data_IF_172653850408
#
_entry.id   IF_172653850408
#
_cell.length_a   1.000
_cell.length_b   1.000
_cell.length_c   1.000
_cell.angle_alpha   90.00
_cell.angle_beta   90.00
_cell.angle_gamma   90.00
#
_symmetry.space_group_name_H-M   'P 1'
#
loop_
_entity.id
_entity.type
_entity.pdbx_description
1 polymer ?
#
# COMPACT_ATOMS: atom_id res chain seq x y z
N UNK A 1 -12.28 -22.91 -14.57
CA UNK A 1 -11.12 -23.35 -15.84
C UNK A 1 -10.93 -22.09 -16.08
N UNK A 2 -9.20 -21.72 -15.96
CA UNK A 2 -9.14 -20.31 -16.34
C UNK A 2 -8.92 -20.20 -18.35
N UNK A 3 -8.79 -18.33 -18.21
CA UNK A 3 -9.02 -17.12 -17.43
C UNK A 3 -10.78 -17.15 -16.32
N UNK A 4 -9.94 -16.75 -15.88
CA UNK A 4 -10.87 -15.79 -14.92
C UNK A 4 -11.03 -14.19 -15.99
N UNK A 5 -12.30 -13.96 -16.17
CA UNK A 5 -12.38 -12.88 -17.12
C UNK A 5 -13.17 -11.51 -16.37
N UNK A 6 -12.53 -10.21 -15.94
CA UNK A 6 -13.27 -9.39 -15.27
C UNK A 6 -13.02 -8.13 -16.22
N UNK A 7 -14.49 -7.75 -15.92
CA UNK A 7 -14.86 -6.37 -16.91
C UNK A 7 -14.59 -5.03 -15.92
N UNK A 8 -14.22 -4.41 -16.78
CA UNK A 8 -14.11 -2.55 -15.46
C UNK A 8 -15.07 -1.81 -16.23
N UNK A 9 -16.45 -1.34 -15.46
CA UNK A 9 -17.30 -0.91 -15.98
C UNK A 9 -17.40 1.08 -14.76
N UNK A 10 -18.23 1.99 -15.43
CA UNK A 10 -18.05 3.04 -15.07
C UNK A 10 -18.00 4.30 -15.54
N UNK A 11 -18.18 5.31 -15.11
CA UNK A 11 -18.33 6.66 -15.53
C UNK A 11 -17.25 7.05 -15.97
N UNK A 12 -16.72 8.06 -16.63
CA UNK A 12 -15.62 8.67 -17.65
C UNK A 12 -14.66 9.29 -16.06
N UNK A 13 -13.71 9.25 -15.89
CA UNK A 13 -12.90 10.11 -15.04
C UNK A 13 -12.70 9.10 -13.54
N UNK A 14 -13.76 8.19 -13.14
CA UNK A 14 -13.98 7.19 -11.93
C UNK A 14 -12.54 6.31 -11.44
N UNK A 15 -11.84 6.32 -12.61
CA UNK A 15 -10.44 5.79 -12.40
C UNK A 15 -10.32 3.83 -12.82
N UNK A 16 -11.17 3.63 -13.71
CA UNK A 16 -11.12 2.15 -14.35
C UNK A 16 -9.44 1.65 -14.85
N UNK A 17 -9.22 2.34 -16.12
CA UNK A 17 -7.42 2.32 -16.48
C UNK A 17 -6.63 2.19 -14.82
N UNK A 18 -6.70 2.76 -14.41
CA UNK A 18 -5.69 2.88 -12.67
C UNK A 18 -6.20 1.45 -11.95
N UNK A 19 -7.77 1.57 -11.76
CA UNK A 19 -7.84 0.46 -11.44
C UNK A 19 -7.56 -0.64 -11.91
N UNK A 20 -7.63 -0.93 -12.73
CA UNK A 20 -7.19 -2.06 -14.16
C UNK A 20 -5.66 -2.48 -13.86
N UNK A 21 -4.93 -1.45 -13.61
CA UNK A 21 -3.72 -2.31 -13.31
C UNK A 21 -3.12 -2.17 -12.09
N UNK A 22 -4.07 -1.39 -11.19
CA UNK A 22 -3.52 -1.39 -9.33
C UNK A 22 -3.93 -3.77 -9.49
N UNK A 23 -5.58 -3.85 -10.00
CA UNK A 23 -5.86 -4.96 -9.66
C UNK A 23 -5.26 -6.21 -10.50
N UNK A 24 -4.42 -5.67 -11.79
CA UNK A 24 -3.58 -6.88 -12.05
C UNK A 24 -1.97 -6.85 -11.75
N UNK A 25 -1.80 -5.87 -10.78
CA UNK A 25 -0.44 -5.79 -9.72
C UNK A 25 -0.88 -6.63 -8.57
N UNK A 26 -2.12 -6.75 -7.72
CA UNK A 26 -2.13 -7.50 -6.13
C UNK A 26 -2.56 -8.70 -7.12
N UNK A 27 -3.01 -9.15 -8.06
CA UNK A 27 -3.46 -10.78 -8.44
C UNK A 27 -1.74 -11.01 -9.00
N UNK A 28 -1.09 -10.49 -9.75
CA UNK A 28 0.55 -10.69 -10.09
C UNK A 28 1.53 -11.01 -8.76
N UNK A 29 0.93 -9.94 -7.73
CA UNK A 29 1.87 -10.69 -6.28
C UNK A 29 1.20 -11.20 -5.93
N UNK A 30 -0.04 -11.68 -5.60
CA UNK A 30 -0.81 -13.51 -5.81
C UNK A 30 -0.23 -14.27 -6.39
N UNK A 31 0.25 -14.30 -7.19
CA UNK A 31 1.02 -15.29 -7.80
C UNK A 31 0.11 -15.47 -9.07
N UNK A 32 -0.48 -14.69 -9.87
CA UNK A 32 -0.88 -14.72 -10.76
C UNK A 32 -0.60 -14.57 -11.66
N UNK A 33 -1.14 -14.82 -13.46
CA UNK A 33 -0.49 -14.11 -14.28
C UNK A 33 -1.78 -13.43 -14.84
N UNK A 34 -1.68 -12.47 -14.82
CA UNK A 34 -2.72 -11.06 -15.76
C UNK A 34 -2.48 -11.27 -17.45
N UNK A 35 -3.68 -10.59 -17.77
CA UNK A 35 -3.55 -9.92 -18.79
C UNK A 35 -4.13 -8.79 -19.18
N UNK A 36 -3.81 -7.60 -19.37
CA UNK A 36 -4.78 -6.21 -19.61
C UNK A 36 -5.42 -6.48 -21.25
N UNK A 37 -6.70 -6.01 -21.06
CA UNK A 37 -7.05 -5.46 -22.44
C UNK A 37 -7.77 -3.62 -22.54
N UNK A 38 -7.16 -3.70 -23.61
CA UNK A 38 -7.01 -1.99 -23.18
C UNK A 38 -8.35 -2.08 -24.46
N UNK A 39 -9.71 -1.82 -23.93
CA UNK A 39 -11.09 -1.78 -24.63
C UNK A 39 -11.39 -0.01 -24.68
N UNK A 40 -10.92 0.74 -23.93
CA UNK A 40 -10.79 2.45 -24.05
C UNK A 40 -10.71 2.64 -25.03
N UNK A 41 -11.74 2.62 -26.66
CA UNK A 41 -11.16 3.02 -27.88
C UNK A 41 -11.49 5.09 -28.04
N UNK A 42 -12.39 4.88 -27.16
CA UNK A 42 -12.87 6.54 -27.19
C UNK A 42 -12.03 7.38 -26.72
N UNK A 43 -11.38 7.33 -25.33
CA UNK A 43 -10.93 8.12 -24.75
C UNK A 43 -9.01 8.19 -25.20
N UNK A 44 -8.83 9.94 -25.68
CA UNK A 44 -7.36 9.98 -26.05
C UNK A 44 -6.25 8.71 -25.57
N UNK A 45 -5.08 8.92 -25.95
CA UNK A 45 -4.29 7.90 -25.30
C UNK A 45 -4.52 6.97 -24.16
N UNK A 46 -5.84 7.11 -24.08
CA UNK A 46 -6.45 5.38 -23.29
C UNK A 46 -5.77 4.22 -23.16
N UNK A 47 -4.92 3.71 -24.47
CA UNK A 47 -4.62 2.37 -24.81
C UNK A 47 -3.06 2.90 -24.08
N UNK A 48 -2.45 4.19 -24.75
CA UNK A 48 -0.75 4.33 -24.41
C UNK A 48 -0.95 4.24 -23.00
N UNK A 49 -1.78 4.87 -22.04
CA UNK A 49 -2.15 4.98 -20.50
C UNK A 49 -1.74 3.33 -20.15
N UNK A 50 -2.47 2.82 -20.30
CA UNK A 50 -2.85 1.20 -19.79
C UNK A 50 -1.30 0.55 -20.43
N UNK A 51 -0.93 1.31 -21.70
CA UNK A 51 0.37 0.29 -22.11
C UNK A 51 1.38 0.35 -21.67
N UNK A 52 1.48 2.15 -20.79
CA UNK A 52 2.72 2.18 -20.16
C UNK A 52 2.23 1.74 -18.45
N UNK A 53 1.40 1.65 -18.14
CA UNK A 53 0.88 0.78 -16.56
C UNK A 53 1.17 -0.90 -16.67
N UNK A 54 0.92 -0.93 -17.83
CA UNK A 54 1.53 -2.40 -18.14
C UNK A 54 3.14 -2.54 -18.17
N UNK A 55 4.06 -2.08 -19.04
CA UNK A 55 5.07 -1.94 -18.90
C UNK A 55 5.88 -1.53 -17.37
N UNK A 56 5.07 -0.68 -16.91
CA UNK A 56 5.64 -0.22 -15.48
C UNK A 56 5.57 -1.48 -14.45
N UNK A 57 4.53 -2.40 -14.89
CA UNK A 57 4.42 -3.38 -14.11
C UNK A 57 4.87 -4.89 -14.48
N UNK A 58 5.70 -4.81 -15.84
CA UNK A 58 5.77 -5.83 -16.64
C UNK A 58 4.80 -7.24 -16.61
N UNK A 59 3.58 -6.44 -16.80
CA UNK A 59 2.48 -7.19 -16.99
C UNK A 59 1.67 -6.90 -18.79
N UNK A 60 1.82 -7.93 -19.54
CA UNK A 60 1.33 -8.06 -20.74
C UNK A 60 0.13 -7.03 -21.12
N UNK A 61 0.28 -6.07 -21.89
CA UNK A 61 -1.64 -5.42 -22.43
C UNK A 61 -1.76 -5.62 -23.70
N UNK A 62 -3.05 -5.80 -24.50
CA UNK A 62 -3.41 -6.29 -25.34
C UNK A 62 -4.55 -5.02 -25.87
N UNK A 63 -4.05 -4.13 -26.71
CA UNK A 63 -5.22 -3.50 -27.37
C UNK A 63 -6.39 -4.03 -28.28
N UNK A 64 -7.85 -3.88 -28.61
CA UNK A 64 -8.41 -3.91 -29.61
C UNK A 64 -8.77 -3.11 -30.24
N UNK A 65 -9.38 -3.52 -31.52
CA UNK A 65 -9.61 -2.65 -32.87
C UNK A 65 -10.49 -2.16 -32.54
N UNK A 66 -10.92 -0.87 -32.55
CA UNK A 66 -12.11 0.20 -32.69
C UNK A 66 -13.12 -0.09 -33.36
N UNK A 67 -13.18 -0.92 -34.21
CA UNK A 67 -14.76 -1.36 -34.97
C UNK A 67 -14.54 -2.24 -34.52
N UNK A 68 -13.52 -2.86 -33.36
CA UNK A 68 -14.35 -4.86 -33.52
C UNK A 68 -13.88 -4.93 -31.89
N UNK A 69 -14.39 -4.11 -31.09
CA UNK A 69 -14.27 -4.30 -29.70
C UNK A 69 -14.79 -5.26 -29.37
N UNK A 70 -15.82 -5.46 -29.19
CA UNK A 70 -16.02 -7.26 -28.24
C UNK A 70 -16.21 -8.25 -28.82
N UNK A 71 -15.79 -8.09 -30.33
CA UNK A 71 -15.38 -9.55 -31.24
C UNK A 71 -13.56 -10.03 -30.62
N UNK A 72 -12.76 -8.61 -30.40
CA UNK A 72 -11.75 -8.67 -30.28
C UNK A 72 -10.96 -9.16 -28.80
N UNK A 73 -12.06 -8.13 -27.93
CA UNK A 73 -12.11 -8.91 -26.29
C UNK A 73 -12.26 -10.38 -25.71
N UNK A 74 -13.81 -10.54 -26.76
CA UNK A 74 -13.57 -12.28 -26.76
C UNK A 74 -12.92 -12.98 -27.54
N UNK A 75 -12.18 -12.83 -28.32
CA UNK A 75 -11.12 -13.43 -28.94
C UNK A 75 -9.64 -13.90 -27.77
N UNK A 76 -9.25 -12.36 -27.50
CA UNK A 76 -8.42 -12.21 -26.36
C UNK A 76 -8.81 -12.73 -25.27
N UNK A 77 -9.93 -13.11 -24.77
CA UNK A 77 -10.12 -13.41 -23.54
C UNK A 77 -10.27 -15.14 -23.77
N UNK A 78 -10.92 -15.51 -24.61
CA UNK A 78 -10.58 -17.01 -25.44
C UNK A 78 -9.17 -17.55 -25.12
N UNK A 79 -7.97 -16.85 -25.65
CA UNK A 79 -6.57 -17.16 -26.14
C UNK A 79 -6.02 -16.68 -25.05
N UNK A 80 -6.12 -16.13 -24.13
CA UNK A 80 -5.69 -16.14 -22.81
C UNK A 80 -4.59 -16.93 -22.24
N UNK A 81 -5.53 -18.49 -22.24
CA UNK A 81 -4.96 -19.18 -21.20
C UNK A 81 -3.75 -20.15 -22.37
N UNK A 82 -3.79 -19.79 -23.42
CA UNK A 82 -2.74 -20.65 -24.41
C UNK A 82 -1.19 -19.79 -24.24
N UNK A 83 -1.15 -18.46 -23.81
CA UNK A 83 -0.47 -17.70 -23.86
C UNK A 83 -0.02 -17.57 -22.09
N UNK A 84 -0.40 -18.76 -22.07
CA UNK A 84 -0.17 -19.02 -20.23
C UNK A 84 -1.16 -17.83 -19.23
N UNK A 85 -1.92 -17.34 -19.56
CA UNK A 85 -2.63 -16.14 -18.32
C UNK A 85 -3.83 -16.81 -17.91
N UNK A 86 -3.80 -16.45 -16.46
CA UNK A 86 -4.95 -16.97 -15.78
C UNK A 86 -6.06 -16.27 -15.94
N UNK A 87 -5.66 -14.79 -15.78
CA UNK A 87 -6.92 -14.03 -15.14
C UNK A 87 -6.74 -12.70 -16.92
N UNK A 88 -7.69 -12.38 -16.84
CA UNK A 88 -7.69 -11.41 -17.95
C UNK A 88 -8.87 -10.23 -17.59
N UNK A 89 -8.23 -8.91 -17.69
CA UNK A 89 -8.47 -7.66 -17.03
C UNK A 89 -8.88 -6.82 -18.05
N UNK A 90 -10.68 -6.38 -18.54
CA UNK A 90 -10.92 -5.61 -19.64
C UNK A 90 -11.21 -4.26 -19.08
N UNK A 91 -10.48 -3.19 -19.67
CA UNK A 91 -10.66 -1.72 -19.55
C UNK A 91 -11.67 -1.19 -20.03
N UNK A 92 -12.52 -0.77 -20.47
CA UNK A 92 -13.59 -0.33 -21.12
C UNK A 92 -13.76 0.82 -21.38
N UNK A 93 -14.33 1.72 -21.69
CA UNK A 93 -14.33 2.74 -22.32
C UNK A 93 -15.21 3.38 -20.90
N UNK A 94 -15.59 4.65 -20.47
CA UNK A 94 -15.91 5.34 -19.72
C UNK A 94 -16.60 7.13 -20.52
N UNK A 95 -17.57 7.38 -20.32
CA UNK A 95 -18.14 8.66 -20.69
C UNK A 95 -18.88 9.53 -19.66
N UNK A 96 -19.07 10.45 -19.69
CA UNK A 96 -19.57 12.28 -18.82
C UNK A 96 -20.82 11.86 -18.81
N UNK A 97 -21.53 11.00 -19.29
CA UNK A 97 -22.91 10.60 -19.13
C UNK A 97 -23.09 9.34 -19.72
N UNK A 98 -24.20 8.76 -19.07
CA UNK A 98 -24.66 7.73 -19.38
C UNK A 98 -25.29 7.57 -20.72
N UNK A 99 -24.82 7.67 -21.70
CA UNK A 99 -26.01 7.18 -22.74
C UNK A 99 -25.88 6.06 -23.91
N UNK A 100 -27.00 6.05 -24.15
CA UNK A 100 -27.30 4.57 -24.45
C UNK A 100 -26.48 3.76 -25.61
N UNK A 101 -25.77 4.59 -26.50
CA UNK A 101 -24.18 3.88 -27.25
C UNK A 101 -23.83 3.19 -26.13
N UNK A 102 -23.40 3.74 -25.60
CA UNK A 102 -22.07 3.43 -24.75
C UNK A 102 -22.27 1.91 -23.71
N UNK A 103 -23.72 2.09 -23.25
CA UNK A 103 -24.08 1.43 -22.74
C UNK A 103 -24.42 -0.12 -23.35
N UNK A 104 -24.84 -0.05 -24.74
CA UNK A 104 -25.21 -1.07 -25.90
C UNK A 104 -23.94 -1.20 -25.73
N UNK A 105 -22.49 -0.50 -26.49
CA UNK A 105 -21.43 -1.01 -26.18
C UNK A 105 -20.99 -2.37 -25.64
N UNK A 106 -20.32 -1.69 -24.02
CA UNK A 106 -20.88 -2.72 -22.73
C UNK A 106 -21.40 -3.55 -22.31
N UNK A 107 -22.52 -3.91 -23.37
CA UNK A 107 -23.46 -4.99 -22.98
C UNK A 107 -22.97 -5.93 -24.06
N UNK A 108 -22.65 -5.55 -25.11
CA UNK A 108 -22.08 -6.07 -26.18
C UNK A 108 -20.89 -7.40 -26.14
N UNK A 109 -19.66 -6.17 -25.20
CA UNK A 109 -18.52 -7.07 -24.78
C UNK A 109 -18.84 -8.24 -23.66
N UNK A 110 -19.95 -7.54 -22.21
CA UNK A 110 -20.04 -8.69 -20.97
C UNK A 110 -20.80 -9.98 -22.15
N UNK A 111 -21.71 -9.29 -22.99
CA UNK A 111 -22.67 -10.78 -23.32
C UNK A 111 -21.97 -11.62 -24.72
N UNK A 112 -20.34 -10.93 -25.04
CA UNK A 112 -18.91 -11.48 -25.94
C UNK A 112 -18.32 -12.66 -25.07
N UNK A 113 -18.21 -11.72 -23.94
CA UNK A 113 -17.27 -12.51 -23.10
C UNK A 113 -17.42 -13.46 -21.79
N UNK A 114 -18.79 -13.10 -21.39
CA UNK A 114 -19.93 -13.60 -20.08
C UNK A 114 -18.64 -13.47 -18.82
N UNK A 115 -18.41 -12.77 -18.56
CA UNK A 115 -17.28 -12.05 -17.70
C UNK A 115 -17.82 -13.18 -16.29
N UNK A 116 -16.52 -13.32 -15.91
CA UNK A 116 -16.79 -13.86 -14.37
C UNK A 116 -16.78 -12.88 -12.93
N UNK A 117 -16.65 -11.95 -13.72
CA UNK A 117 -17.11 -10.49 -12.78
C UNK A 117 -17.06 -9.09 -13.65
N UNK A 118 -17.90 -8.44 -13.21
CA UNK A 118 -18.38 -7.75 -14.10
C UNK A 118 -18.26 -6.46 -12.58
N UNK A 119 -17.14 -5.51 -12.51
CA UNK A 119 -16.55 -4.68 -11.51
C UNK A 119 -17.11 -3.10 -11.73
N UNK A 120 -18.24 -2.86 -10.91
CA UNK A 120 -18.30 -1.42 -11.53
C UNK A 120 -17.53 -0.39 -10.72
N UNK A 121 -16.59 0.24 -11.39
CA UNK A 121 -15.32 1.44 -10.26
C UNK A 121 -16.28 2.72 -10.46
N UNK A 122 -16.24 3.19 -9.03
CA UNK A 122 -17.02 4.56 -8.74
C UNK A 122 -15.56 4.88 -7.78
N UNK A 123 -15.75 6.52 -8.47
CA UNK A 123 -14.96 7.46 -7.43
C UNK A 123 -16.01 7.57 -5.71
N UNK A 124 -15.35 7.74 -5.42
CA UNK A 124 -15.39 7.94 -3.82
C UNK A 124 -16.05 8.96 -3.54
N UNK A 125 -15.45 10.32 -4.10
CA UNK A 125 -15.82 11.55 -4.01
C UNK A 125 -17.27 11.66 -5.07
N UNK A 126 -17.51 11.29 -5.97
CA UNK A 126 -18.76 11.25 -7.13
C UNK A 126 -19.97 11.61 -6.24
N UNK A 127 -20.21 11.36 -4.91
CA UNK A 127 -21.28 11.40 -4.02
C UNK A 127 -22.92 10.93 -4.59
N UNK A 128 -24.19 12.02 -4.98
CA UNK A 128 -24.71 11.41 -5.70
C UNK A 128 -24.99 10.97 -6.95
N UNK A 129 -23.60 11.16 -8.18
CA UNK A 129 -23.52 11.00 -8.80
C UNK A 129 -23.30 9.73 -9.36
N UNK A 130 -22.79 8.87 -8.16
CA UNK A 130 -22.38 7.96 -8.22
C UNK A 130 -23.45 6.67 -7.87
N UNK A 131 -24.51 7.02 -7.03
CA UNK A 131 -25.85 6.26 -6.89
C UNK A 131 -26.48 6.31 -8.26
N UNK A 132 -26.83 7.42 -9.06
CA UNK A 132 -27.15 7.23 -10.23
C UNK A 132 -26.93 6.29 -11.64
N UNK A 133 -25.48 6.46 -11.30
CA UNK A 133 -24.50 5.95 -12.54
C UNK A 133 -24.71 4.38 -12.29
N UNK A 134 -24.56 3.92 -10.86
CA UNK A 134 -24.54 2.80 -10.22
C UNK A 134 -25.47 2.01 -10.50
N UNK A 135 -27.26 2.86 -10.47
CA UNK A 135 -28.46 2.08 -10.67
C UNK A 135 -28.83 1.63 -12.51
N UNK A 136 -27.73 2.66 -13.35
CA UNK A 136 -28.00 2.65 -14.14
C UNK A 136 -27.46 1.30 -14.96
N UNK A 137 -25.84 1.40 -14.53
CA UNK A 137 -24.77 0.16 -14.70
C UNK A 137 -25.73 -0.82 -14.20
N UNK A 138 -26.15 -1.17 -13.13
CA UNK A 138 -26.78 -2.35 -12.43
C UNK A 138 -28.17 -2.92 -13.05
N UNK A 139 -28.76 -1.65 -14.10
CA UNK A 139 -30.59 -2.05 -14.50
C UNK A 139 -29.96 -3.01 -16.13
N UNK A 140 -28.47 -2.89 -16.71
CA UNK A 140 -28.25 -3.18 -17.82
C UNK A 140 -27.10 -4.11 -17.70
N UNK A 141 -26.09 -4.20 -16.79
CA UNK A 141 -25.14 -5.19 -16.59
C UNK A 141 -25.27 -5.85 -15.18
N UNK A 142 -24.95 -7.03 -15.23
CA UNK A 142 -25.24 -8.11 -14.63
C UNK A 142 -23.63 -7.93 -13.33
N UNK A 143 -23.29 -6.66 -12.92
CA UNK A 143 -22.57 -6.37 -11.55
C UNK A 143 -22.59 -7.46 -10.84
N UNK A 144 -21.48 -7.60 -10.52
CA UNK A 144 -21.00 -8.38 -9.51
C UNK A 144 -20.22 -8.06 -8.35
N UNK A 145 -19.61 -6.96 -8.29
CA UNK A 145 -18.65 -6.27 -7.45
C UNK A 145 -18.88 -4.79 -7.69
N UNK A 146 -18.45 -3.96 -6.51
CA UNK A 146 -18.33 -2.51 -6.59
C UNK A 146 -16.47 -2.45 -6.52
N UNK A 147 -16.21 -1.29 -6.63
CA UNK A 147 -14.48 -1.18 -6.66
C UNK A 147 -14.74 0.89 -6.36
N UNK A 148 -14.30 0.93 -4.91
CA UNK A 148 -14.03 2.41 -4.64
C UNK A 148 -13.01 2.96 -5.34
N UNK A 149 -12.47 3.95 -6.26
CA UNK A 149 -11.27 4.58 -6.24
C UNK A 149 -11.49 5.87 -5.35
N UNK A 150 -10.06 6.07 -5.76
CA UNK A 150 -9.75 7.30 -4.81
C UNK A 150 -10.32 7.75 -3.41
N UNK A 151 -10.11 6.23 -2.74
CA UNK A 151 -10.92 6.62 -1.21
C UNK A 151 -9.35 7.01 0.09
N UNK A 152 -8.86 7.80 -0.61
CA UNK A 152 -7.79 8.53 -0.06
C UNK A 152 -8.19 10.03 0.92
N UNK A 153 -9.02 10.44 0.12
CA UNK A 153 -9.44 11.74 0.33
C UNK A 153 -10.08 11.88 1.06
N UNK A 154 -10.81 12.78 1.93
CA UNK A 154 -11.40 12.96 2.47
C UNK A 154 -13.25 12.58 2.46
N UNK A 155 -13.66 11.94 1.69
CA UNK A 155 -14.33 11.38 1.11
C UNK A 155 -14.75 9.97 2.21
N UNK A 156 -15.78 10.34 3.17
CA UNK A 156 -16.60 9.84 4.45
C UNK A 156 -16.87 8.40 3.83
N UNK A 157 -16.45 7.79 2.78
CA UNK A 157 -17.37 6.73 2.31
C UNK A 157 -18.77 6.96 1.76
N UNK A 158 -19.48 7.49 1.96
CA UNK A 158 -21.19 7.74 1.62
C UNK A 158 -21.25 7.19 0.70
N UNK A 159 -20.58 7.86 -0.79
CA UNK A 159 -20.89 7.33 -2.09
C UNK A 159 -20.84 5.78 -1.89
N UNK A 160 -19.77 4.79 -0.89
CA UNK A 160 -20.17 3.11 -1.22
C UNK A 160 -21.44 2.85 -0.44
N UNK A 161 -21.83 3.33 0.67
CA UNK A 161 -23.16 2.87 1.44
C UNK A 161 -24.19 2.90 0.36
N UNK A 162 -24.28 4.40 -0.07
CA UNK A 162 -25.65 4.72 -1.07
C UNK A 162 -25.84 3.98 -2.39
N UNK A 163 -24.20 3.52 -3.10
CA UNK A 163 -24.18 2.59 -3.89
C UNK A 163 -24.62 1.15 -3.82
N UNK A 164 -24.17 0.88 -2.87
CA UNK A 164 -24.55 -0.64 -2.00
C UNK A 164 -26.19 -0.69 -1.72
N UNK A 165 -26.65 0.22 -0.96
CA UNK A 165 -27.77 0.37 -0.74
C UNK A 165 -28.60 0.61 -1.94
N UNK A 166 -28.66 1.00 -3.23
CA UNK A 166 -29.61 1.01 -3.94
C UNK A 166 -29.38 -0.06 -5.04
N UNK A 167 -28.14 -0.53 -4.99
CA UNK A 167 -27.68 -1.90 -5.98
C UNK A 167 -27.30 -3.43 -5.38
N UNK A 168 -28.06 -3.61 -3.78
CA UNK A 168 -27.17 -4.27 -3.50
C UNK A 168 -26.05 -5.43 -3.81
N UNK A 169 -25.02 -4.50 -4.96
CA UNK A 169 -23.53 -5.23 -5.55
C UNK A 169 -22.46 -4.79 -3.88
N UNK A 170 -21.82 -5.77 -3.66
CA UNK A 170 -20.71 -5.82 -2.58
C UNK A 170 -19.59 -4.80 -2.80
N UNK A 171 -19.45 -4.13 -2.27
CA UNK A 171 -18.31 -4.04 -2.57
C UNK A 171 -16.82 -4.62 -2.22
N UNK A 172 -16.09 -4.76 -2.80
CA UNK A 172 -14.92 -5.59 -3.38
C UNK A 172 -13.81 -5.17 -3.10
N UNK A 173 -13.21 -3.98 -3.59
CA UNK A 173 -12.20 -3.59 -3.60
C UNK A 173 -12.22 -2.05 -3.44
N UNK A 174 -11.10 -1.34 -2.61
CA UNK A 174 -10.64 0.05 -2.35
C UNK A 174 -9.66 0.41 -2.78
N UNK A 175 -9.35 1.62 -3.55
CA UNK A 175 -8.54 2.35 -3.67
C UNK A 175 -7.69 3.20 -2.63
N UNK A 176 -6.80 3.00 -2.00
CA UNK A 176 -6.25 3.99 -0.62
C UNK A 176 -5.29 4.77 -1.16
N UNK A 177 -4.81 5.38 -2.66
CA UNK A 177 -4.20 5.85 -2.82
C UNK A 177 -3.62 6.12 -4.51
N UNK A 178 -3.23 7.14 -4.78
CA UNK A 178 -2.74 7.19 -6.23
C UNK A 178 -1.81 6.10 -6.98
N UNK A 179 -0.92 5.44 -6.26
CA UNK A 179 0.07 4.29 -6.10
C UNK A 179 -0.47 3.20 -7.07
N UNK A 180 0.79 2.19 -7.37
CA UNK A 180 0.20 1.16 -8.38
C UNK A 180 -0.24 -0.10 -7.18
N UNK A 181 0.35 0.35 -5.91
CA UNK A 181 0.09 -0.47 -4.94
C UNK A 181 -1.10 -0.40 -3.96
N UNK A 182 -1.69 0.99 -3.87
CA UNK A 182 -2.83 1.50 -3.59
C UNK A 182 -3.61 0.79 -3.92
N UNK A 183 -4.38 -0.68 -3.55
CA UNK A 183 -5.54 -1.11 -3.66
C UNK A 183 -5.40 -1.97 -2.71
N UNK A 184 -6.76 -2.15 -2.43
CA UNK A 184 -7.11 -2.96 -0.98
C UNK A 184 -8.27 -3.86 -1.20
N UNK A 185 -8.45 -4.95 -0.63
CA UNK A 185 -9.83 -5.82 0.02
C UNK A 185 -10.76 -4.91 0.75
N UNK A 186 -12.00 -4.62 0.33
CA UNK A 186 -12.93 -3.56 1.01
C UNK A 186 -13.16 -4.60 2.48
N UNK A 187 -12.95 -4.02 3.18
CA UNK A 187 -13.38 -4.09 4.51
C UNK A 187 -14.57 -3.31 5.27
N UNK A 188 -16.13 -3.42 5.27
CA UNK A 188 -16.69 -2.46 5.93
C UNK A 188 -16.54 -1.99 7.11
N UNK A 189 -15.91 -2.68 8.46
CA UNK A 189 -15.47 -2.38 9.63
C UNK A 189 -14.46 -1.31 9.74
N UNK A 190 -13.51 -1.47 8.86
CA UNK A 190 -12.21 -0.41 8.61
C UNK A 190 -12.69 0.39 8.12
N UNK A 191 -13.73 0.82 6.94
CA UNK A 191 -14.16 2.03 6.71
C UNK A 191 -14.85 2.84 7.85
N UNK A 192 -15.74 1.79 8.32
CA UNK A 192 -16.33 2.54 9.46
C UNK A 192 -15.37 3.23 10.82
N UNK A 193 -14.67 2.16 11.38
CA UNK A 193 -13.63 2.62 11.65
C UNK A 193 -12.88 3.74 11.62
N UNK A 194 -12.29 4.13 9.77
CA UNK A 194 -11.90 5.68 9.02
C UNK A 194 -13.04 6.67 9.50
N UNK A 195 -14.02 6.38 8.99
CA UNK A 195 -15.14 7.40 9.13
C UNK A 195 -15.47 7.84 10.59
N UNK A 196 -15.33 6.69 11.70
CA UNK A 196 -15.61 7.12 13.28
C UNK A 196 -13.84 7.93 13.93
N UNK A 197 -13.13 7.85 13.14
CA UNK A 197 -11.85 8.27 13.71
C UNK A 197 -10.90 7.40 14.60
N UNK A 198 -11.11 6.06 14.19
CA UNK A 198 -10.83 4.86 15.23
C UNK A 198 -10.11 3.89 13.93
N UNK A 199 -9.62 4.37 12.92
CA UNK A 199 -9.26 3.50 11.94
C UNK A 199 -7.82 3.04 11.09
N UNK A 200 -6.93 3.35 12.31
CA UNK A 200 -5.83 3.35 12.06
C UNK A 200 -4.94 2.21 12.82
N UNK A 201 -5.32 1.29 13.83
CA UNK A 201 -4.90 0.65 14.44
C UNK A 201 -4.85 -0.85 13.89
N UNK A 202 -5.56 -1.27 13.04
CA UNK A 202 -5.80 -2.65 12.50
C UNK A 202 -5.04 -2.30 11.18
N UNK A 203 -4.99 -1.01 10.17
CA UNK A 203 -3.88 -1.43 9.00
C UNK A 203 -2.39 -1.06 9.65
N UNK A 204 -2.39 -0.44 10.31
CA UNK A 204 -0.80 -0.22 11.21
C UNK A 204 -0.84 -2.18 11.85
N UNK A 205 -1.35 -2.72 12.30
CA UNK A 205 -0.98 -4.33 12.44
C UNK A 205 -0.73 -4.74 11.64
N UNK A 206 -1.52 -4.61 10.42
CA UNK A 206 -1.52 -5.61 9.32
C UNK A 206 -0.28 -5.18 8.77
N UNK A 207 0.06 -3.81 8.30
CA UNK A 207 1.19 -3.21 7.73
C UNK A 207 2.53 -3.73 8.46
N UNK A 208 2.39 -3.75 9.32
CA UNK A 208 3.03 -4.20 10.59
C UNK A 208 3.70 -5.82 10.69
N UNK A 209 2.41 -6.36 10.45
CA UNK A 209 2.83 -7.83 10.16
C UNK A 209 3.50 -8.39 8.64
N UNK A 210 2.75 -7.34 7.22
CA UNK A 210 3.48 -7.84 6.34
C UNK A 210 5.41 -7.57 6.26
N UNK A 211 5.69 -7.00 7.20
CA UNK A 211 6.87 -6.44 7.48
C UNK A 211 7.95 -7.09 8.70
N UNK A 212 7.12 -7.42 9.42
CA UNK A 212 7.79 -8.57 10.45
C UNK A 212 7.48 -9.64 10.27
N UNK A 213 8.76 -10.37 10.06
CA UNK A 213 8.96 -11.86 9.80
C UNK A 213 9.25 -12.66 11.07
N UNK A 214 8.15 -13.34 11.74
CA UNK A 214 7.76 -13.62 12.86
C UNK A 214 9.03 -14.20 13.65
N UNK A 215 9.68 -15.05 13.20
CA UNK A 215 10.84 -15.29 13.43
C UNK A 215 12.36 -14.34 13.69
N UNK A 216 12.03 -12.97 13.24
CA UNK A 216 12.63 -12.33 13.18
C UNK A 216 12.32 -11.71 14.43
N UNK A 217 11.51 -11.31 14.84
CA UNK A 217 10.82 -10.63 16.17
C UNK A 217 11.08 -11.07 17.40
N UNK A 218 10.92 -12.33 17.40
CA UNK A 218 11.19 -13.20 18.44
C UNK A 218 12.65 -12.88 18.98
N UNK A 219 13.87 -13.29 17.51
CA UNK A 219 15.06 -13.13 18.06
C UNK A 219 15.54 -12.09 18.40
N UNK A 220 14.98 -10.87 17.84
CA UNK A 220 14.69 -9.26 18.64
C UNK A 220 14.42 -9.18 19.50
N UNK A 221 13.21 -10.01 19.98
CA UNK A 221 12.88 -9.39 21.44
C UNK A 221 13.75 -10.41 22.33
N UNK A 222 14.21 -11.19 21.93
CA UNK A 222 15.40 -12.22 23.18
C UNK A 222 16.19 -11.19 23.57
N UNK A 223 17.06 -10.89 22.40
CA UNK A 223 17.94 -9.88 22.55
C UNK A 223 17.72 -8.59 23.37
N UNK A 224 16.77 -7.82 23.23
CA UNK A 224 16.01 -7.39 23.73
C UNK A 224 15.79 -6.94 24.90
N UNK A 225 15.29 -8.40 25.43
CA UNK A 225 15.04 -8.83 26.87
C UNK A 225 16.90 -8.89 27.58
N UNK A 226 17.59 -8.92 26.62
CA UNK A 226 18.96 -10.09 27.28
C UNK A 226 19.88 -8.75 27.15
N UNK A 227 19.84 -7.59 27.17
CA UNK A 227 20.67 -6.47 26.78
C UNK A 227 21.61 -6.18 26.10
N UNK A 228 21.44 -7.29 24.75
CA UNK A 228 22.90 -7.65 23.92
C UNK A 228 22.59 -6.17 22.82
N UNK A 229 22.19 -5.33 23.18
CA UNK A 229 21.89 -4.35 22.08
C UNK A 229 23.16 -3.58 21.26
N UNK A 230 23.24 -3.81 20.18
CA UNK A 230 24.33 -3.65 19.08
C UNK A 230 24.43 -2.01 18.25
N UNK A 231 24.91 -1.88 17.92
CA UNK A 231 24.55 -1.20 16.63
C UNK A 231 24.76 -1.27 15.70
N UNK A 232 24.85 -2.79 14.96
CA UNK A 232 24.33 -3.78 13.86
C UNK A 232 22.91 -3.33 13.89
N UNK A 233 22.79 -3.87 15.32
CA UNK A 233 21.12 -4.21 15.50
C UNK A 233 20.32 -2.63 15.43
N UNK A 234 21.33 -1.70 15.95
CA UNK A 234 20.28 -0.38 16.32
C UNK A 234 20.48 0.21 14.49
N UNK A 235 21.60 -0.18 13.54
CA UNK A 235 21.48 -0.03 12.16
C UNK A 235 19.83 -0.62 11.45
N UNK A 236 20.05 -1.81 11.91
CA UNK A 236 19.13 -2.47 11.22
C UNK A 236 17.74 -1.93 11.70
N UNK A 237 17.43 -1.48 12.79
CA UNK A 237 16.23 -0.92 13.01
C UNK A 237 15.88 0.76 12.62
N UNK A 238 17.21 1.56 12.43
CA UNK A 238 17.07 2.64 11.48
C UNK A 238 16.84 2.42 9.99
N UNK A 239 17.25 1.16 9.29
CA UNK A 239 16.96 0.85 8.00
C UNK A 239 15.47 0.57 8.08
N UNK A 240 15.12 -0.47 8.73
CA UNK A 240 13.20 -0.46 9.27
C UNK A 240 12.23 0.77 8.61
N UNK A 241 12.93 1.63 10.10
CA UNK A 241 12.07 2.97 10.00
C UNK A 241 11.87 3.82 8.53
N UNK A 242 13.49 3.65 7.99
CA UNK A 242 13.62 4.24 6.55
C UNK A 242 12.46 3.52 5.29
N UNK A 243 12.48 2.31 5.52
CA UNK A 243 11.37 1.62 4.85
C UNK A 243 10.00 1.71 4.72
N UNK A 244 9.92 2.23 6.20
CA UNK A 244 8.32 2.30 6.27
C UNK A 244 8.49 3.85 6.03
N UNK A 245 9.01 4.74 5.31
CA UNK A 245 8.44 6.46 4.89
C UNK A 245 8.61 6.92 5.61
N UNK A 246 8.77 8.54 5.44
CA UNK A 246 8.75 9.37 6.29
C UNK A 246 8.13 9.87 7.55
N UNK A 247 8.22 9.35 8.79
CA UNK A 247 7.43 9.34 10.17
C UNK A 247 6.81 10.88 9.99
N UNK A 248 7.06 11.85 9.37
CA UNK A 248 6.19 12.96 9.14
C UNK A 248 4.79 12.65 9.22
N UNK A 249 4.45 11.61 8.18
CA UNK A 249 3.34 11.27 7.79
C UNK A 249 2.25 10.59 8.96
N UNK A 250 3.51 9.57 9.53
CA UNK A 250 2.80 8.87 10.70
C UNK A 250 2.23 9.30 11.94
N UNK A 251 3.15 10.21 12.38
CA UNK A 251 2.71 11.63 13.28
C UNK A 251 2.17 12.34 13.71
N UNK A 252 1.78 12.76 12.01
CA UNK A 252 0.48 13.82 11.32
C UNK A 252 -1.03 13.26 11.89
N UNK A 253 -0.50 11.72 11.80
CA UNK A 253 -2.32 11.04 12.23
C UNK A 253 -2.81 10.78 13.80
N UNK A 254 -1.93 11.11 14.40
CA UNK A 254 -1.95 11.06 16.22
C UNK A 254 -2.97 12.08 16.66
N UNK A 255 -3.65 12.19 17.07
CA UNK A 255 -4.49 13.50 17.37
C UNK A 255 -3.77 14.08 19.00
N UNK A 256 -2.97 15.07 19.51
CA UNK A 256 -2.29 15.54 20.13
C UNK A 256 -1.29 15.81 20.28
N UNK A 257 -0.63 15.43 19.45
CA UNK A 257 0.96 15.15 19.10
C UNK A 257 1.68 16.07 18.54
N UNK A 258 0.28 16.73 17.30
CA UNK A 258 1.10 17.91 16.30
C UNK A 258 1.84 18.64 15.96
N UNK A 259 1.91 19.01 17.89
CA UNK A 259 3.01 20.20 18.45
C UNK A 259 4.30 19.66 18.31
N UNK A 260 4.60 18.20 18.18
CA UNK A 260 5.95 17.69 19.01
C UNK A 260 6.53 17.27 17.31
N UNK A 261 5.07 17.18 16.56
CA UNK A 261 5.27 16.49 14.81
C UNK A 261 6.49 17.82 14.08
N UNK A 262 6.23 19.03 14.68
CA UNK A 262 6.92 20.62 13.63
C UNK A 262 7.81 20.61 14.58
N UNK A 263 8.40 19.87 15.41
CA UNK A 263 9.61 20.24 15.96
C UNK A 263 10.83 19.37 15.63
N UNK A 264 10.07 17.83 14.93
CA UNK A 264 10.96 16.58 13.95
C UNK A 264 11.64 17.34 12.84
N UNK A 265 12.91 17.16 12.44
CA UNK A 265 12.82 17.52 11.23
C UNK A 265 12.09 16.78 10.17
N UNK A 266 11.76 17.39 9.13
CA UNK A 266 11.22 16.29 8.12
C UNK A 266 11.92 16.77 6.64
N UNK A 267 11.49 15.51 5.74
CA UNK A 267 12.01 15.14 4.73
C UNK A 267 13.62 15.48 4.19
N UNK A 268 14.44 15.92 3.29
CA UNK A 268 15.26 15.99 2.53
C UNK A 268 16.41 15.75 4.00
N UNK A 269 16.35 16.40 4.84
CA UNK A 269 17.46 17.40 6.11
C UNK A 269 17.06 15.56 7.16
N UNK A 270 15.96 15.03 7.52
CA UNK A 270 15.67 13.47 7.81
C UNK A 270 16.93 12.58 7.25
N UNK A 271 16.62 12.76 6.27
CA UNK A 271 16.80 11.52 5.07
C UNK A 271 19.06 12.06 5.39
N UNK A 272 19.20 13.23 5.55
CA UNK A 272 20.49 13.74 5.31
C UNK A 272 21.41 13.24 6.64
N UNK A 273 20.80 13.09 7.92
CA UNK A 273 20.88 13.03 8.78
C UNK A 273 21.11 10.96 9.65
N UNK A 274 19.82 10.67 8.76
CA UNK A 274 20.30 8.92 8.78
C UNK A 274 21.58 8.70 7.40
N UNK A 275 21.59 9.50 6.96
CA UNK A 275 22.77 8.84 5.89
C UNK A 275 23.57 9.09 6.86
N UNK A 276 23.92 9.91 7.29
CA UNK A 276 25.13 10.42 8.35
C UNK A 276 25.06 9.60 9.52
N UNK A 277 24.15 8.83 9.91
CA UNK A 277 24.10 7.96 10.81
C UNK A 277 24.69 6.80 10.39
N UNK A 278 24.55 6.47 9.07
CA UNK A 278 24.50 5.06 8.59
C UNK A 278 25.83 5.32 7.92
N UNK A 279 26.79 6.20 7.56
CA UNK A 279 28.07 6.33 7.01
C UNK A 279 28.91 6.37 8.17
N UNK A 280 28.53 7.17 9.47
CA UNK A 280 29.20 6.41 10.70
C UNK A 280 29.19 5.23 11.50
N UNK A 281 28.05 4.44 12.03
CA UNK A 281 27.85 3.12 11.76
C UNK A 281 29.17 2.33 10.98
N UNK A 282 28.97 2.65 9.55
CA UNK A 282 29.74 1.96 8.34
C UNK A 282 31.49 2.10 8.65
N UNK A 283 31.49 3.03 9.20
CA UNK A 283 33.24 3.19 9.42
C UNK A 283 33.68 2.84 10.75
N UNK A 284 32.36 1.83 11.52
CA UNK A 284 33.20 1.31 12.93
C UNK A 284 33.42 -0.08 12.52
N UNK A 285 34.61 -0.58 13.25
CA UNK A 285 34.97 -1.93 12.82
C UNK A 285 33.55 -2.83 13.89
N UNK A 286 33.81 -4.23 13.29
CA UNK A 286 32.61 -5.34 14.09
C UNK A 286 32.60 -4.98 15.43
N UNK A 287 33.98 -5.41 15.83
CA UNK A 287 33.72 -5.00 17.38
C UNK A 287 34.04 -4.38 17.99
N UNK A 288 34.03 -2.63 17.14
CA UNK A 288 33.44 -1.52 18.32
C UNK A 288 31.74 -1.28 17.82
N UNK A 289 30.87 -2.46 17.05
CA UNK A 289 29.93 -1.87 16.64
C UNK A 289 28.74 -3.17 17.62
N UNK A 290 29.94 -4.28 18.04
CA UNK A 290 29.83 -5.23 19.15
C UNK A 290 29.44 -4.28 20.45
N UNK A 291 30.76 -4.10 21.04
CA UNK A 291 30.96 -2.77 21.83
C UNK A 291 31.18 -1.57 21.87
N UNK A 292 30.71 -0.75 21.87
CA UNK A 292 31.03 1.33 22.14
C UNK A 292 31.83 1.23 22.91
N UNK A 293 31.98 0.46 23.88
CA UNK A 293 32.93 1.13 25.09
C UNK A 293 33.80 1.21 24.63
N UNK A 294 34.85 0.66 23.64
CA UNK A 294 35.62 0.64 22.74
C UNK A 294 36.42 1.15 21.87
N UNK A 295 35.12 3.11 21.78
CA UNK A 295 35.29 4.15 21.07
C UNK A 295 35.81 5.09 22.10
N UNK A 296 37.01 4.76 22.23
CA UNK A 296 37.95 6.45 22.97
C UNK A 296 38.21 7.13 21.77
N UNK A 297 39.04 8.35 22.22
CA UNK A 297 39.30 9.72 21.31
C UNK A 297 39.79 9.12 20.27
N UNK A 298 41.00 8.04 19.89
CA UNK A 298 41.58 7.96 18.71
C UNK A 298 40.42 7.55 17.79
N UNK A 299 39.76 6.25 18.34
CA UNK A 299 38.91 5.43 16.90
C UNK A 299 37.60 6.68 17.13
N UNK A 300 37.12 7.83 17.33
CA UNK A 300 36.40 8.48 17.09
C UNK A 300 36.52 9.38 16.17
N UNK A 301 37.84 9.95 16.27
CA UNK A 301 38.45 10.92 14.99
C UNK A 301 38.52 9.58 14.20
N UNK A 302 38.97 8.58 13.57
CA UNK A 302 39.36 7.90 12.73
C UNK A 302 37.82 7.54 11.95
N UNK A 303 36.59 7.42 13.10
CA UNK A 303 35.76 7.26 12.50
C UNK A 303 35.18 8.19 11.84
N UNK A 304 34.96 9.73 12.31
CA UNK A 304 34.86 10.88 12.06
C UNK A 304 35.51 11.02 10.37
N UNK A 305 36.58 10.62 10.50
CA UNK A 305 37.36 11.03 9.06
C UNK A 305 36.89 9.49 7.96
N UNK A 306 36.57 9.15 8.67
CA UNK A 306 36.25 7.48 7.60
C UNK A 306 34.55 7.72 7.21
N UNK A 307 33.99 8.64 7.89
CA UNK A 307 32.17 8.56 7.47
C UNK A 307 32.70 10.22 6.44
N UNK A 308 33.60 10.91 6.58
CA UNK A 308 33.16 12.51 6.08
C UNK A 308 32.58 13.21 7.35
N UNK A 309 32.32 12.82 8.51
CA UNK A 309 31.77 13.74 9.60
C UNK A 309 32.75 13.95 10.21
N UNK A 310 32.37 15.07 11.70
CA UNK A 310 32.71 15.63 12.62
C UNK A 310 32.92 14.43 14.00
N UNK A 311 34.22 14.83 14.83
CA UNK A 311 33.68 14.26 15.79
C UNK A 311 33.05 14.00 16.95
N UNK A 312 32.39 15.30 16.79
CA UNK A 312 31.27 16.02 17.39
C UNK A 312 30.13 15.12 17.24
N UNK A 313 29.89 14.67 15.64
CA UNK A 313 28.78 13.89 15.58
C UNK A 313 28.62 12.22 15.77
N UNK A 314 30.05 12.02 15.91
CA UNK A 314 30.10 10.30 16.21
C UNK A 314 30.33 10.38 17.83
N UNK A 315 30.53 11.75 18.59
CA UNK A 315 29.88 11.94 19.80
C UNK A 315 28.78 12.02 20.51
N UNK A 316 27.92 12.40 19.73
CA UNK A 316 26.48 12.99 19.71
C UNK A 316 25.95 11.00 19.80
N UNK A 317 25.89 10.41 18.19
CA UNK A 317 25.78 8.88 18.19
C UNK A 317 25.96 7.92 19.57
N UNK A 318 27.29 8.10 19.32
CA UNK A 318 27.57 7.36 20.73
C UNK A 318 27.05 7.80 21.77
N UNK A 319 26.50 8.65 22.46
CA UNK A 319 25.68 9.16 23.51
C UNK A 319 24.46 8.95 23.13
N UNK A 320 23.73 9.19 22.41
CA UNK A 320 22.30 8.10 22.35
C UNK A 320 22.10 6.84 22.28
N UNK A 321 23.43 6.68 21.74
CA UNK A 321 23.11 4.83 21.76
C UNK A 321 23.18 4.52 22.84
N UNK A 322 24.38 5.06 24.25
CA UNK A 322 24.41 5.20 25.67
C UNK A 322 23.35 5.27 26.20
N UNK A 323 22.50 5.96 25.96
CA UNK A 323 21.41 6.58 26.46
C UNK A 323 20.02 5.34 25.84
N UNK A 324 20.02 5.02 25.00
CA UNK A 324 19.06 3.94 24.32
C UNK A 324 19.42 3.01 25.28
N UNK A 325 20.68 2.20 25.41
CA UNK A 325 21.20 1.17 26.02
C UNK A 325 20.29 1.12 27.90
N UNK A 326 20.94 2.00 28.24
CA UNK A 326 20.37 2.64 29.71
C UNK A 326 18.63 2.10 29.76
N UNK A 327 18.06 2.58 28.59
CA UNK A 327 16.72 2.78 28.63
C UNK A 327 16.09 1.31 28.19
N UNK A 328 16.93 0.28 27.32
CA UNK A 328 16.52 -0.70 27.49
C UNK A 328 16.89 -2.03 28.56
N UNK A 329 17.92 -1.59 28.74
CA UNK A 329 18.29 -2.14 30.29
C UNK A 329 17.22 -1.58 31.46
N UNK A 330 17.12 -1.03 31.16
CA UNK A 330 15.66 -0.67 32.90
C UNK A 330 14.49 -1.41 32.23
N UNK A 331 14.28 -1.09 31.06
CA UNK A 331 12.51 -1.84 30.27
C UNK A 331 12.60 -3.36 30.57
N UNK A 332 14.24 -3.50 30.29
CA UNK A 332 14.28 -5.63 30.39
C UNK A 332 14.23 -5.78 31.78
N UNK A 333 14.60 -5.04 32.53
CA UNK A 333 14.30 -5.27 34.23
C UNK A 333 12.76 -4.93 34.76
N UNK A 334 12.22 -4.08 34.33
CA UNK A 334 10.92 -4.38 34.40
C UNK A 334 10.25 -4.84 33.80
N UNK A 335 10.56 -5.38 32.32
CA UNK A 335 10.00 -6.77 31.35
C UNK A 335 10.06 -8.41 32.73
N UNK A 336 11.29 -8.24 33.01
CA UNK A 336 11.32 -9.66 34.18
C UNK A 336 10.22 -9.36 35.38
N UNK A 337 10.51 -8.30 35.71
CA UNK A 337 9.93 -8.24 36.91
C UNK A 337 8.40 -8.08 36.82
N UNK A 338 8.06 -8.11 35.91
CA UNK A 338 6.36 -8.20 35.32
C UNK A 338 5.41 -6.80 36.05
N UNK A 339 6.08 -5.54 36.14
CA UNK A 339 5.99 -4.47 36.48
C UNK A 339 5.65 -3.96 35.01
N UNK A 340 5.51 -3.62 33.49
CA UNK A 340 5.40 -3.14 32.81
C UNK A 340 3.89 -2.54 32.58
N UNK A 341 4.09 -0.95 32.76
CA UNK A 341 2.73 -0.87 32.25
C UNK A 341 1.86 -1.43 30.44
N UNK A 342 0.75 -1.59 31.21
CA UNK A 342 -0.01 -2.20 29.38
C UNK A 342 0.02 -0.88 28.60
N UNK A 343 1.22 -0.92 27.46
CA UNK A 343 1.17 0.00 26.73
C UNK A 343 -0.33 -0.97 25.83
N UNK A 344 -0.54 0.31 25.31
CA UNK A 344 -2.07 0.09 24.57
C UNK A 344 -1.31 -0.45 22.61
N UNK A 345 -1.90 -1.60 22.51
CA UNK A 345 -1.64 -2.42 21.47
C UNK A 345 -0.56 -3.16 21.01
N UNK A 346 0.56 -4.03 22.08
CA UNK A 346 1.00 -5.20 21.78
C UNK A 346 0.05 -6.67 22.08
N UNK A 347 -0.56 -7.04 21.76
CA UNK A 347 -1.10 -8.89 22.20
C UNK A 347 0.16 -9.20 23.25
N UNK A 348 -0.64 -9.65 24.27
CA UNK A 348 0.05 -10.11 25.50
C UNK A 348 0.83 -11.33 25.24
N UNK A 349 1.98 -11.60 25.12
CA UNK A 349 2.85 -12.32 24.94
C UNK A 349 1.74 -13.86 26.01
N UNK A 350 1.76 -14.99 25.18
CA UNK A 350 1.19 -16.10 25.71
C UNK A 350 2.44 -16.46 26.59
N UNK A 351 2.24 -16.65 27.79
CA UNK A 351 3.07 -17.71 28.62
C UNK A 351 4.22 -17.10 28.96
N UNK A 352 4.17 -16.23 29.92
CA UNK A 352 4.93 -16.15 31.43
C UNK A 352 4.01 -16.04 32.55
#
# INVERSE_FOLDING_TARGET
>A
RPPTVIVLAGLQGSGKTTTAAKLANLLRKQGRHPLLVAADVHRPAAIDQLVALGKQLGIPVRAVDAKRVAADVAALAAGASAEGRDTVIIDTAGRLHIDEPMMTEISEVVAAVKPHETLLVVDAMAGQDAVESATVFHSRLPLTGLVLAKADGDARGGASLSVRAVTGVPVKLIGTGEKLDAIEVFHPDRLAQRILGMGDILTLVERAQEHVDQKTAEAQAKKFLDAQFTFDDFYGQLQQVKKMGPLGDLLKMIPGLGGIAKQLPEGPEAEREMRKIEAIISSMTKAERADPTLINGARRRRIAAGSGTTVSDVNQLVKQFAEMRKLMKQMGSMAKSGRLPRLPGMPGLPGM
#
